data_IF_031824044101
#
_entry.id   IF_031824044101
#
_cell.length_a   1.000
_cell.length_b   1.000
_cell.length_c   1.000
_cell.angle_alpha   90.00
_cell.angle_beta   90.00
_cell.angle_gamma   90.00
#
_symmetry.space_group_name_H-M   'P 1'
#
loop_
_entity.id
_entity.type
_entity.pdbx_description
1 polymer ?
#
# COMPACT_ATOMS: atom_id res chain seq x y z
N UNK A 1 -0.21 17.04 -25.04
CA UNK A 1 -0.09 16.06 -23.48
C UNK A 1 0.84 15.19 -24.31
N UNK A 2 1.59 14.89 -23.37
CA UNK A 2 2.41 13.36 -24.48
C UNK A 2 2.34 12.16 -22.73
N UNK A 3 2.52 11.05 -23.42
CA UNK A 3 2.42 10.23 -22.20
C UNK A 3 4.14 9.85 -21.82
N UNK A 4 4.39 9.52 -20.55
CA UNK A 4 5.45 9.95 -19.89
C UNK A 4 5.56 8.74 -19.19
N UNK A 5 6.47 7.94 -19.17
CA UNK A 5 6.89 7.17 -18.29
C UNK A 5 7.06 7.16 -16.44
N UNK A 6 6.98 6.38 -15.64
CA UNK A 6 6.84 6.35 -14.65
C UNK A 6 7.65 5.22 -13.92
N UNK A 7 8.84 5.72 -12.92
CA UNK A 7 9.36 4.38 -12.17
C UNK A 7 8.41 3.74 -11.66
N UNK A 8 8.53 2.30 -11.54
CA UNK A 8 7.50 1.38 -11.32
C UNK A 8 7.98 1.16 -9.83
N UNK A 9 8.01 2.18 -9.00
CA UNK A 9 8.58 1.80 -7.54
C UNK A 9 8.23 2.84 -6.66
N UNK A 10 7.69 2.75 -5.45
CA UNK A 10 7.05 3.64 -4.52
C UNK A 10 7.03 3.02 -2.95
N UNK A 11 6.14 3.77 -2.44
CA UNK A 11 5.71 3.67 -0.67
C UNK A 11 4.22 3.43 -0.46
N UNK A 12 4.01 2.55 0.35
CA UNK A 12 2.89 2.31 0.56
C UNK A 12 2.08 3.32 1.19
N UNK A 13 1.18 4.55 0.78
CA UNK A 13 1.04 5.62 1.50
C UNK A 13 -0.11 4.97 2.30
N UNK A 14 -1.43 4.33 1.86
CA UNK A 14 -2.49 3.97 2.58
C UNK A 14 -2.61 2.23 2.16
N UNK A 15 -3.44 0.99 3.30
CA UNK A 15 -3.87 0.21 2.11
C UNK A 15 -5.29 -0.36 2.88
N UNK A 16 -6.19 -1.34 2.42
CA UNK A 16 -7.37 -2.15 3.25
C UNK A 16 -6.84 -3.11 2.73
N UNK A 17 -7.44 -4.39 3.77
CA UNK A 17 -7.15 -5.58 3.65
C UNK A 17 -8.93 -6.17 3.76
N UNK A 18 -9.33 -6.68 2.46
CA UNK A 18 -10.69 -7.29 1.99
C UNK A 18 -11.19 -8.99 2.58
N UNK A 19 -11.55 -9.02 3.74
CA UNK A 19 -11.99 -10.32 4.50
C UNK A 19 -13.50 -10.84 3.74
N UNK A 20 -13.80 -10.33 2.51
CA UNK A 20 -14.70 -10.26 1.77
C UNK A 20 -14.89 -10.50 0.35
N UNK A 21 -14.89 -10.87 -0.29
CA UNK A 21 -14.92 -10.74 -1.93
C UNK A 21 -16.24 -9.88 -2.19
N UNK A 22 -15.68 -8.34 -2.93
CA UNK A 22 -16.92 -7.79 -3.32
C UNK A 22 -17.13 -8.18 -4.65
N UNK A 23 -16.39 -8.73 -5.28
CA UNK A 23 -16.59 -9.37 -6.67
C UNK A 23 -16.37 -10.83 -6.65
N UNK A 24 -17.16 -11.81 -7.53
CA UNK A 24 -17.04 -12.93 -7.09
C UNK A 24 -15.56 -13.55 -7.93
N UNK A 25 -14.79 -13.04 -8.88
CA UNK A 25 -13.59 -12.80 -9.40
C UNK A 25 -12.26 -12.74 -8.51
N UNK A 26 -12.44 -12.07 -7.18
CA UNK A 26 -11.68 -12.39 -5.71
C UNK A 26 -12.00 -13.50 -4.89
N UNK A 27 -12.90 -14.07 -5.19
CA UNK A 27 -13.58 -15.01 -3.94
C UNK A 27 -12.23 -16.25 -3.73
N UNK A 28 -11.58 -16.49 -4.58
CA UNK A 28 -10.36 -17.73 -4.19
C UNK A 28 -9.10 -16.45 -4.06
N UNK A 29 -9.11 -15.22 -3.32
CA UNK A 29 -8.23 -14.05 -3.66
C UNK A 29 -8.37 -13.81 -2.04
N UNK A 30 -9.53 -13.93 -1.16
CA UNK A 30 -9.98 -13.34 0.23
C UNK A 30 -9.05 -14.18 1.01
N UNK A 31 -8.21 -13.60 1.56
CA UNK A 31 -8.01 -12.40 1.96
C UNK A 31 -7.21 -11.54 1.08
N UNK A 32 -7.39 -10.57 0.49
CA UNK A 32 -6.65 -9.62 -0.35
C UNK A 32 -6.51 -8.08 0.37
N UNK A 33 -5.05 -7.44 -0.29
CA UNK A 33 -4.89 -6.15 0.48
C UNK A 33 -4.97 -5.41 -0.81
N UNK A 34 -5.43 -4.14 -0.58
CA UNK A 34 -5.26 -3.14 -2.09
C UNK A 34 -4.90 -2.09 -1.52
N UNK A 35 -3.69 -1.34 -2.51
CA UNK A 35 -2.95 -0.31 -1.66
C UNK A 35 -3.11 1.07 -2.32
N UNK A 36 -3.15 1.92 -2.05
CA UNK A 36 -2.35 3.33 -2.42
C UNK A 36 -1.00 3.43 -2.26
N UNK A 37 -0.20 3.32 -3.46
CA UNK A 37 1.31 3.58 -3.67
C UNK A 37 1.50 5.07 -4.25
N UNK A 38 2.22 5.87 -3.53
CA UNK A 38 2.77 6.84 -4.19
C UNK A 38 4.20 6.38 -4.45
N UNK A 39 4.25 6.35 -5.85
CA UNK A 39 5.12 6.40 -6.56
C UNK A 39 6.35 7.35 -6.28
N UNK A 40 7.65 7.25 -6.60
CA UNK A 40 9.07 8.00 -6.72
C UNK A 40 8.80 9.06 -7.25
N UNK A 41 8.15 9.51 -8.49
CA UNK A 41 7.98 10.14 -9.20
C UNK A 41 6.67 10.99 -8.93
N UNK A 42 5.96 10.85 -7.72
CA UNK A 42 5.23 11.70 -6.98
C UNK A 42 3.53 11.61 -7.19
N UNK A 43 3.20 10.41 -8.08
CA UNK A 43 2.11 10.40 -8.47
C UNK A 43 1.57 9.12 -7.35
N UNK A 44 0.19 8.60 -7.41
CA UNK A 44 -0.52 7.92 -6.55
C UNK A 44 -1.36 7.09 -7.75
N UNK A 45 -1.04 5.57 -7.21
CA UNK A 45 -1.18 4.38 -8.18
C UNK A 45 -2.11 3.74 -7.02
N UNK A 46 -3.33 2.93 -7.12
CA UNK A 46 -3.90 1.94 -6.60
C UNK A 46 -3.85 0.67 -7.26
N UNK A 47 -3.36 -0.07 -6.46
CA UNK A 47 -3.04 -2.09 -7.06
C UNK A 47 -3.05 -2.17 -5.90
N UNK A 48 -3.36 -3.58 -6.06
CA UNK A 48 -3.23 -5.32 -4.76
C UNK A 48 -1.70 -5.07 -4.81
N UNK A 49 -1.67 -5.83 -3.00
CA UNK A 49 -0.20 -5.97 -2.67
C UNK A 49 -0.14 -7.69 -2.93
N UNK A 50 0.90 -8.52 -3.55
CA UNK A 50 0.71 -9.74 -3.60
C UNK A 50 1.31 -10.47 -2.62
N UNK A 51 1.29 -11.44 -2.34
CA UNK A 51 1.86 -12.27 -0.98
C UNK A 51 1.14 -12.42 0.22
N UNK A 52 0.10 -11.34 0.32
CA UNK A 52 -0.79 -10.88 1.68
C UNK A 52 -1.72 -12.00 2.01
N UNK A 53 -1.35 -12.90 2.39
CA UNK A 53 -2.52 -13.72 3.43
C UNK A 53 -2.67 -13.24 4.80
N UNK A 54 -4.01 -13.26 5.38
CA UNK A 54 -4.05 -12.89 6.35
C UNK A 54 -3.70 -13.95 7.31
N UNK A 55 -2.55 -13.67 8.36
CA UNK A 55 -1.64 -14.75 8.88
C UNK A 55 -2.27 -15.71 10.17
N UNK A 56 -3.09 -16.36 9.92
CA UNK A 56 -3.65 -17.46 9.96
C UNK A 56 -2.64 -18.69 9.53
N UNK A 57 -1.26 -18.51 10.42
CA UNK A 57 -0.26 -18.93 10.49
C UNK A 57 -0.15 -20.43 10.35
N UNK A 58 0.52 -20.40 8.97
CA UNK A 58 1.51 -21.70 8.67
C UNK A 58 2.33 -22.06 7.49
N UNK A 59 2.54 -20.51 7.06
CA UNK A 59 3.47 -20.59 5.90
C UNK A 59 4.13 -19.26 5.76
N UNK A 60 5.38 -19.24 5.55
CA UNK A 60 6.57 -18.10 5.59
C UNK A 60 5.37 -16.96 4.74
N UNK A 61 4.89 -16.48 5.41
CA UNK A 61 3.97 -14.96 4.45
C UNK A 61 4.43 -13.57 4.71
N UNK A 62 4.77 -12.93 3.61
CA UNK A 62 5.21 -11.79 3.21
C UNK A 62 4.19 -11.11 4.44
N UNK A 63 5.46 -10.28 5.09
CA UNK A 63 5.00 -9.60 6.59
C UNK A 63 3.67 -8.62 6.42
N UNK A 64 2.81 -8.38 7.71
CA UNK A 64 2.26 -7.49 7.52
C UNK A 64 2.35 -6.23 7.07
N UNK A 65 1.55 -6.13 5.67
CA UNK A 65 1.46 -4.99 5.01
C UNK A 65 1.66 -3.47 6.43
N UNK A 66 2.61 -2.36 5.76
CA UNK A 66 2.74 -1.68 6.80
C UNK A 66 2.82 -0.17 5.95
N UNK A 67 2.08 0.81 6.27
CA UNK A 67 2.62 2.34 5.13
C UNK A 67 3.83 2.60 5.89
N UNK A 68 3.81 3.25 4.55
CA UNK A 68 5.70 3.57 4.18
C UNK A 68 6.57 2.37 3.56
N UNK A 69 6.12 1.05 3.77
CA UNK A 69 6.90 -0.06 2.81
C UNK A 69 7.01 0.10 1.54
N UNK A 70 7.72 -0.11 0.80
CA UNK A 70 8.65 -0.23 -0.50
C UNK A 70 7.88 -1.28 -0.96
N UNK A 71 7.77 -0.83 -2.09
CA UNK A 71 7.05 -1.61 -3.60
C UNK A 71 7.31 -1.22 -4.81
N UNK A 72 7.30 -2.43 -5.51
CA UNK A 72 8.17 -2.17 -6.86
C UNK A 72 6.39 -3.18 -8.05
N UNK A 73 6.67 -2.42 -8.99
CA UNK A 73 5.74 -3.22 -9.58
C UNK A 73 5.93 -4.67 -10.27
N UNK A 74 5.10 -5.63 -9.79
CA UNK A 74 5.52 -6.99 -9.95
C UNK A 74 4.68 -7.70 -11.24
N UNK A 75 3.61 -6.80 -11.57
CA UNK A 75 2.84 -7.03 -12.93
C UNK A 75 0.99 -6.52 -12.87
N UNK A 76 0.62 -6.85 -13.80
CA UNK A 76 -0.83 -6.70 -13.72
C UNK A 76 -1.66 -7.47 -13.47
N UNK A 77 -2.85 -7.26 -12.87
CA UNK A 77 -4.24 -7.86 -13.12
C UNK A 77 -4.70 -7.85 -13.78
N UNK A 78 -5.32 -8.79 -14.56
CA UNK A 78 -6.31 -8.73 -15.78
C UNK A 78 -7.56 -9.29 -15.94
N UNK A 79 -7.56 -10.01 -14.76
CA UNK A 79 -9.09 -10.48 -14.66
C UNK A 79 -10.29 -9.16 -14.01
N UNK A 80 -9.85 -7.87 -14.11
CA UNK A 80 -10.74 -7.05 -14.33
C UNK A 80 -11.22 -6.44 -15.59
N UNK A 81 -12.18 -5.24 -16.33
CA UNK A 81 -12.33 -4.75 -17.36
C UNK A 81 -11.26 -3.91 -17.64
N UNK A 82 -10.24 -3.40 -16.81
CA UNK A 82 -8.78 -2.40 -16.70
C UNK A 82 -7.97 -3.21 -15.99
N UNK A 83 -6.63 -3.64 -16.40
CA UNK A 83 -5.52 -3.95 -16.01
C UNK A 83 -5.08 -3.27 -14.80
N UNK A 84 -5.11 -3.26 -13.30
CA UNK A 84 -4.75 -2.75 -12.57
C UNK A 84 -3.28 -3.37 -11.82
N UNK A 85 -2.13 -2.36 -11.33
CA UNK A 85 -1.19 -3.11 -10.90
C UNK A 85 -1.08 -3.67 -9.85
N UNK A 86 -0.38 -4.60 -9.62
CA UNK A 86 0.39 -5.64 -8.59
C UNK A 86 1.45 -5.25 -7.75
N UNK A 87 1.44 -4.87 -6.72
CA UNK A 87 2.87 -4.77 -5.99
C UNK A 87 3.01 -5.42 -5.30
N UNK A 88 4.55 -5.68 -5.45
CA UNK A 88 5.12 -6.80 -4.41
C UNK A 88 6.30 -5.95 -3.49
N UNK A 89 5.95 -6.29 -2.06
CA UNK A 89 6.34 -5.74 -0.98
C UNK A 89 8.24 -5.95 -0.97
N UNK A 90 9.43 -5.10 -1.33
CA UNK A 90 10.40 -5.32 -1.38
C UNK A 90 11.48 -4.88 -0.42
N UNK A 91 10.79 -4.18 0.97
CA UNK A 91 11.47 -3.92 1.65
C UNK A 91 10.71 -3.12 2.82
N UNK A 92 11.42 -2.51 4.09
CA UNK A 92 10.72 -1.15 4.77
C UNK A 92 11.23 0.00 3.92
N UNK A 93 10.44 0.92 4.30
CA UNK A 93 10.45 2.79 3.79
C UNK A 93 12.22 2.90 4.46
N UNK A 94 12.80 3.65 3.38
CA UNK A 94 13.95 4.00 3.68
C UNK A 94 13.96 5.70 4.01
N UNK A 95 12.90 6.02 3.96
CA UNK A 95 12.20 7.64 4.60
C UNK A 95 11.53 7.31 5.79
N UNK A 96 12.37 7.68 7.02
CA UNK A 96 11.46 8.17 8.02
C UNK A 96 10.16 9.19 7.87
N UNK A 97 8.72 8.54 7.74
CA UNK A 97 8.07 9.82 7.37
C UNK A 97 7.91 10.57 8.58
N UNK A 98 7.64 12.42 8.19
CA UNK A 98 7.68 13.08 8.73
C UNK A 98 6.32 12.52 9.73
N UNK A 99 6.28 12.42 11.19
CA UNK A 99 5.42 11.86 12.03
C UNK A 99 4.50 13.51 11.74
N UNK A 100 4.00 12.84 11.09
CA UNK A 100 2.58 14.36 11.49
C UNK A 100 1.90 14.35 12.76
N UNK A 101 2.33 14.59 13.52
CA UNK A 101 1.91 14.21 15.03
C UNK A 101 3.02 16.06 15.16
N UNK A 102 3.25 16.74 14.93
CA UNK A 102 3.39 17.63 15.67
C UNK A 102 1.79 18.15 16.48
N UNK A 103 2.47 17.40 18.14
CA UNK A 103 1.96 17.46 18.88
C UNK A 103 1.78 19.04 19.49
N UNK A 104 0.72 19.59 19.02
CA UNK A 104 1.03 21.12 19.93
C UNK A 104 1.54 20.95 21.09
N UNK A 105 2.72 21.95 21.48
CA UNK A 105 3.49 22.20 23.02
C UNK A 105 1.84 22.85 23.64
N UNK A 106 1.13 22.29 24.53
CA UNK A 106 -0.13 23.40 25.25
C UNK A 106 1.36 24.13 25.75
N UNK A 107 0.92 25.00 25.45
CA UNK A 107 1.56 26.64 26.34
C UNK A 107 0.91 26.44 27.48
N UNK A 108 1.16 25.43 28.71
CA UNK A 108 0.31 26.31 29.83
C UNK A 108 0.94 27.39 30.71
N UNK A 109 0.94 28.90 30.09
CA UNK A 109 0.86 29.95 30.55
C UNK A 109 -0.20 30.53 31.00
N UNK A 110 -0.35 31.47 31.96
CA UNK A 110 -1.03 32.27 32.55
C UNK A 110 -2.22 31.93 32.86
N UNK A 111 -2.76 31.65 34.73
CA UNK A 111 -3.45 32.81 35.01
C UNK A 111 -2.82 32.80 36.54
N UNK A 112 -3.24 34.62 36.61
CA UNK A 112 -2.84 34.92 37.29
C UNK A 112 -3.27 34.69 39.20
#
# INVERSE_FOLDING_TARGET
MNWVDVRPTGEIWSHVTYHRALDRRFADRVPYTVAMVRLDDGIDMVGRIDGVGDGDGDGDGAGAVTVGARVDLSGFDTDGDVPAPVWRIVGPSPIPMPNDRASTPTNEKEEQ
#
